data_IF_348131938165
#
_entry.id   IF_348131938165
#
_cell.length_a   1.000
_cell.length_b   1.000
_cell.length_c   1.000
_cell.angle_alpha   90.00
_cell.angle_beta   90.00
_cell.angle_gamma   90.00
#
_symmetry.space_group_name_H-M   'P 1'
#
loop_
_entity.id
_entity.type
_entity.pdbx_description
1 polymer ?
#
# COMPACT_ATOMS: atom_id res chain seq x y z
N UNK A 1 -13.72 -6.66 -1.24
CA UNK A 1 -13.76 -7.11 0.35
C UNK A 1 -12.54 -6.31 0.84
N UNK A 2 -12.52 -5.08 1.99
CA UNK A 2 -11.18 -4.91 2.51
C UNK A 2 -10.84 -5.45 3.72
N UNK A 3 -9.59 -6.24 3.98
CA UNK A 3 -9.39 -6.88 5.29
C UNK A 3 -8.33 -6.24 5.70
N UNK A 4 -8.59 -5.47 6.71
CA UNK A 4 -7.83 -3.96 7.42
C UNK A 4 -6.92 -5.25 8.76
N UNK A 5 -6.24 -5.79 8.00
CA UNK A 5 -4.78 -6.19 8.48
C UNK A 5 -4.11 -5.79 7.98
N UNK A 6 -3.17 -4.54 8.84
CA UNK A 6 -2.19 -3.95 8.41
C UNK A 6 -0.75 -4.50 9.16
N UNK A 7 -0.18 -5.58 7.99
CA UNK A 7 1.03 -6.40 8.43
C UNK A 7 1.75 -5.67 7.65
N UNK A 8 3.41 -5.49 8.33
CA UNK A 8 4.38 -5.11 8.37
C UNK A 8 5.83 -5.76 7.99
N UNK A 9 6.85 -5.03 7.59
CA UNK A 9 8.03 -5.85 7.40
C UNK A 9 9.02 -6.05 8.17
N UNK A 10 8.71 -5.90 9.75
CA UNK A 10 9.17 -5.87 10.86
C UNK A 10 8.96 -6.95 11.94
N UNK A 11 7.63 -7.33 11.37
CA UNK A 11 6.92 -8.05 12.40
C UNK A 11 7.56 -9.57 12.04
N UNK A 12 7.72 -10.81 13.52
CA UNK A 12 7.84 -11.93 13.38
C UNK A 12 7.37 -13.16 12.60
N UNK A 13 6.15 -12.93 11.73
CA UNK A 13 6.04 -13.53 10.48
C UNK A 13 7.36 -13.23 9.12
N UNK A 14 7.80 -12.53 8.79
CA UNK A 14 8.99 -12.42 8.28
C UNK A 14 10.01 -13.07 8.53
N UNK A 15 10.31 -13.18 9.80
CA UNK A 15 11.70 -13.94 10.50
C UNK A 15 11.10 -15.47 10.72
N UNK A 16 10.03 -15.88 11.60
CA UNK A 16 9.89 -17.15 12.29
C UNK A 16 8.92 -18.15 11.04
N UNK A 17 8.98 -18.93 11.04
CA UNK A 17 8.36 -19.67 9.87
C UNK A 17 6.97 -20.22 10.51
N UNK A 18 7.23 -20.48 12.19
CA UNK A 18 5.71 -20.68 12.52
C UNK A 18 4.71 -19.34 12.18
N UNK A 19 5.21 -18.49 12.50
CA UNK A 19 4.49 -17.35 12.75
C UNK A 19 4.15 -16.81 10.97
N UNK A 20 5.00 -16.82 10.23
CA UNK A 20 4.77 -16.92 8.76
C UNK A 20 3.64 -17.93 8.44
N UNK A 21 3.79 -19.24 8.99
CA UNK A 21 2.25 -20.10 8.63
C UNK A 21 1.11 -20.17 9.13
N UNK A 22 1.50 -19.56 10.34
CA UNK A 22 0.03 -19.08 11.32
C UNK A 22 -0.66 -17.85 10.70
N UNK A 23 0.49 -16.96 9.54
CA UNK A 23 -0.30 -16.04 9.45
C UNK A 23 -1.37 -16.30 7.94
N UNK A 24 -0.25 -17.03 7.11
CA UNK A 24 -1.35 -17.66 5.99
C UNK A 24 -2.03 -17.76 6.19
N UNK A 25 -2.35 -19.13 7.11
CA UNK A 25 -3.45 -20.17 7.51
C UNK A 25 -4.74 -18.86 7.62
N UNK A 26 -4.29 -17.89 8.83
CA UNK A 26 -5.22 -16.96 9.57
C UNK A 26 -5.84 -15.78 8.18
N UNK A 27 -5.20 -15.60 7.34
CA UNK A 27 -5.01 -14.90 5.93
C UNK A 27 -5.68 -15.74 4.78
N UNK A 28 -5.90 -17.31 4.92
CA UNK A 28 -6.50 -18.10 3.98
C UNK A 28 -7.92 -18.54 4.42
N UNK A 29 -8.23 -18.51 5.82
CA UNK A 29 -9.23 -18.45 6.46
C UNK A 29 -10.31 -17.59 6.41
N UNK A 30 -10.37 -16.14 6.79
CA UNK A 30 -10.64 -14.92 6.31
C UNK A 30 -10.73 -14.72 4.75
N UNK A 31 -10.20 -14.51 3.74
CA UNK A 31 -10.05 -14.48 2.53
C UNK A 31 -10.95 -15.18 1.72
N UNK A 32 -10.62 -17.11 1.51
CA UNK A 32 -11.13 -17.73 1.45
C UNK A 32 -13.06 -17.85 1.74
N UNK A 33 -13.38 -17.42 3.26
CA UNK A 33 -14.42 -17.55 3.50
C UNK A 33 -15.16 -16.01 2.83
N UNK A 34 -14.52 -15.07 2.62
CA UNK A 34 -15.15 -14.23 1.67
C UNK A 34 -15.17 -14.32 0.77
N UNK A 35 -14.83 -15.28 -0.33
CA UNK A 35 -14.70 -15.89 -1.57
C UNK A 35 -16.26 -16.81 -1.18
N UNK A 36 -16.07 -17.26 -0.54
CA UNK A 36 -17.43 -18.22 0.26
C UNK A 36 -18.84 -17.27 -0.40
N UNK A 37 -18.80 -16.36 0.24
CA UNK A 37 -19.59 -14.94 0.44
C UNK A 37 -20.15 -14.41 -0.76
N UNK A 38 -18.93 -14.35 -1.48
CA UNK A 38 -19.17 -13.39 -2.60
C UNK A 38 -17.87 -13.62 -3.78
N UNK A 39 -18.05 -14.63 -4.61
CA UNK A 39 -16.53 -15.32 -5.23
C UNK A 39 -16.06 -14.30 -6.55
N UNK A 40 -17.06 -13.16 -6.92
CA UNK A 40 -16.62 -12.51 -7.85
C UNK A 40 -16.38 -11.19 -7.02
N UNK A 41 -16.31 -11.15 -6.28
CA UNK A 41 -15.95 -9.69 -5.18
C UNK A 41 -14.14 -9.86 -5.06
N UNK A 42 -13.21 -9.04 -5.33
CA UNK A 42 -12.14 -9.13 -4.95
C UNK A 42 -11.82 -8.98 -3.57
N UNK A 43 -10.78 -9.71 -3.21
CA UNK A 43 -10.51 -9.50 -1.12
C UNK A 43 -8.79 -8.73 -2.03
N UNK A 44 -8.99 -7.73 -0.36
CA UNK A 44 -7.48 -6.64 -0.95
C UNK A 44 -7.26 -6.53 0.77
N UNK A 45 -6.29 -6.04 1.44
CA UNK A 45 -5.38 -5.54 2.15
C UNK A 45 -4.71 -4.69 2.04
N UNK A 46 -4.46 -3.68 3.04
CA UNK A 46 -3.72 -2.21 2.57
C UNK A 46 -2.13 -2.90 3.72
N UNK A 47 -1.05 -3.56 3.51
CA UNK A 47 0.16 -3.68 4.47
C UNK A 47 1.09 -2.55 3.84
N UNK A 48 1.71 -2.40 4.69
CA UNK A 48 3.39 -1.14 5.07
C UNK A 48 4.46 -1.77 4.87
N UNK A 49 5.03 -0.88 4.63
CA UNK A 49 6.87 -1.05 5.12
C UNK A 49 7.25 -0.12 6.00
N UNK A 50 8.89 0.25 6.36
CA UNK A 50 9.34 0.33 7.38
C UNK A 50 11.15 0.54 6.43
N UNK A 51 11.71 1.03 5.66
CA UNK A 51 12.68 1.05 4.95
C UNK A 51 14.00 1.03 6.00
N UNK A 52 14.11 1.39 7.10
CA UNK A 52 14.86 1.38 7.82
C UNK A 52 14.97 0.25 9.09
N UNK A 53 14.15 -0.62 9.33
CA UNK A 53 13.69 -1.97 10.07
C UNK A 53 12.97 -3.00 9.26
N UNK A 54 13.63 -4.49 9.87
CA UNK A 54 12.69 -5.23 9.58
C UNK A 54 13.28 -6.44 8.23
N UNK A 55 12.52 -6.77 7.64
CA UNK A 55 13.21 -7.02 5.86
C UNK A 55 13.27 -6.55 4.78
N UNK A 56 14.07 -6.38 4.51
CA UNK A 56 14.31 -5.25 3.21
C UNK A 56 13.63 -5.94 2.06
N UNK A 57 13.90 -5.10 0.66
CA UNK A 57 12.86 -5.57 -0.25
C UNK A 57 13.00 -6.88 -0.83
N UNK A 58 13.84 -7.35 -1.03
CA UNK A 58 13.86 -9.12 -1.66
C UNK A 58 13.23 -9.75 -0.84
N UNK A 59 13.86 -10.09 0.68
CA UNK A 59 12.83 -10.71 1.51
C UNK A 59 11.48 -10.25 1.59
N UNK A 60 10.56 -9.25 1.88
CA UNK A 60 9.59 -8.83 1.39
C UNK A 60 8.89 -9.32 0.46
N UNK A 61 9.48 -9.55 -0.77
CA UNK A 61 8.96 -9.38 -2.17
C UNK A 61 8.87 -11.31 -1.86
N UNK A 62 9.88 -11.68 -1.35
CA UNK A 62 9.48 -13.24 -1.42
C UNK A 62 8.56 -13.62 -0.07
N UNK A 63 8.45 -12.70 0.71
CA UNK A 63 6.96 -12.90 1.65
C UNK A 63 5.77 -12.88 0.93
N UNK A 64 5.89 -11.99 0.20
CA UNK A 64 4.50 -11.00 -0.61
C UNK A 64 4.30 -12.63 -1.78
N UNK A 65 4.87 -12.74 -2.39
CA UNK A 65 5.17 -14.42 -3.07
C UNK A 65 4.47 -15.36 -2.34
N UNK A 66 4.78 -16.04 -1.31
CA UNK A 66 4.95 -16.89 -0.99
C UNK A 66 3.38 -16.80 -0.68
N UNK A 67 2.96 -15.81 0.81
CA UNK A 67 1.76 -16.24 1.21
C UNK A 67 0.61 -15.81 0.30
N UNK A 68 1.02 -14.97 -0.59
CA UNK A 68 -0.28 -14.68 -2.00
C UNK A 68 -0.86 -16.00 -2.69
N UNK A 69 0.33 -16.79 -3.11
CA UNK A 69 -0.27 -17.60 -3.55
C UNK A 69 -0.86 -19.06 -2.71
N UNK A 70 -0.88 -18.86 -1.44
CA UNK A 70 -1.24 -19.92 0.01
C UNK A 70 -2.93 -18.85 0.44
N UNK A 71 -3.55 -18.17 -0.12
CA UNK A 71 -4.21 -17.37 0.18
C UNK A 71 -5.20 -16.84 -1.30
N UNK A 72 -6.71 -16.26 -0.78
CA UNK A 72 -7.90 -15.71 -1.71
C UNK A 72 -7.59 -14.27 -1.99
N UNK A 73 -6.30 -14.04 -1.45
CA UNK A 73 -6.51 -12.37 -1.58
C UNK A 73 -6.32 -11.92 -2.90
N UNK A 74 -6.59 -10.82 -3.71
CA UNK A 74 -6.34 -10.51 -4.74
C UNK A 74 -5.81 -9.51 -5.11
N UNK A 75 -5.46 -8.29 -3.67
CA UNK A 75 -5.52 -7.24 -4.01
C UNK A 75 -3.99 -7.01 -3.06
N UNK A 76 -2.70 -6.55 -3.35
CA UNK A 76 -2.40 -5.90 -2.20
C UNK A 76 -2.27 -4.47 -2.47
N UNK A 77 -2.43 -3.21 -1.64
CA UNK A 77 -2.51 -2.40 -1.54
C UNK A 77 -1.19 -1.72 -0.94
N UNK A 78 -0.41 -1.23 -1.49
CA UNK A 78 0.94 -1.32 -0.31
C UNK A 78 0.77 0.15 0.28
N UNK A 79 1.04 0.66 1.18
CA UNK A 79 1.01 1.72 1.95
C UNK A 79 2.64 2.36 2.05
N UNK A 80 2.56 3.60 1.22
CA UNK A 80 4.00 4.08 1.13
C UNK A 80 5.11 4.43 2.67
N UNK A 81 4.20 4.59 3.50
CA UNK A 81 4.77 4.63 5.06
C UNK A 81 5.68 6.72 4.40
N UNK A 82 5.31 6.95 3.91
CA UNK A 82 5.65 8.78 4.01
C UNK A 82 5.35 9.27 4.45
N UNK A 83 4.01 9.24 4.65
CA UNK A 83 3.26 10.42 5.49
C UNK A 83 3.73 10.20 7.22
N UNK A 84 3.99 8.56 7.57
CA UNK A 84 4.39 8.30 8.95
C UNK A 84 6.20 8.46 8.82
N UNK A 85 7.22 8.72 7.77
CA UNK A 85 8.46 8.87 7.79
C UNK A 85 8.79 7.42 8.19
N UNK A 86 8.24 6.22 7.53
CA UNK A 86 8.79 4.95 7.53
C UNK A 86 9.86 4.68 5.82
N UNK A 87 9.26 5.38 5.14
CA UNK A 87 10.19 5.96 4.17
C UNK A 87 10.62 7.39 3.49
N UNK A 88 11.30 7.39 2.68
CA UNK A 88 11.72 9.14 1.19
C UNK A 88 10.98 8.21 0.34
N UNK A 89 10.47 9.36 -0.25
CA UNK A 89 10.03 9.20 -1.73
C UNK A 89 10.96 8.54 -2.63
N UNK A 90 12.23 8.50 -2.69
CA UNK A 90 13.77 8.22 -3.01
C UNK A 90 13.45 6.80 -2.49
N UNK A 91 12.93 6.41 -1.92
CA UNK A 91 13.35 4.25 -1.88
C UNK A 91 11.84 4.21 -2.17
N UNK A 92 10.97 4.80 -2.51
CA UNK A 92 9.43 4.09 -3.10
C UNK A 92 10.12 3.02 -4.18
N UNK A 93 10.92 3.59 -5.02
CA UNK A 93 11.46 2.84 -6.40
C UNK A 93 11.18 1.29 -5.84
N UNK A 94 12.48 1.50 -5.21
CA UNK A 94 13.28 0.07 -4.68
C UNK A 94 12.09 -0.96 -4.25
N UNK A 95 11.36 -0.50 -3.06
CA UNK A 95 10.46 -1.21 -2.10
C UNK A 95 9.04 -1.81 -3.04
N UNK A 96 8.93 -0.67 -3.66
CA UNK A 96 7.46 -0.97 -4.63
C UNK A 96 7.80 -1.79 -5.82
N UNK A 97 8.66 -1.77 -6.55
CA UNK A 97 9.29 -3.09 -7.55
C UNK A 97 9.79 -4.39 -6.91
N UNK A 98 10.00 -4.48 -5.72
CA UNK A 98 9.58 -5.80 -5.12
C UNK A 98 8.83 -6.49 -4.73
N UNK A 99 8.25 -5.60 -4.13
CA UNK A 99 6.40 -6.39 -3.32
C UNK A 99 5.75 -6.71 -4.92
N UNK A 100 5.99 -5.73 -5.88
CA UNK A 100 4.51 -5.72 -6.98
C UNK A 100 5.68 -6.92 -7.59
N UNK A 101 6.63 -7.24 -7.79
CA UNK A 101 7.16 -8.26 -8.35
C UNK A 101 6.62 -9.53 -8.08
N UNK A 102 6.70 -9.69 -6.28
CA UNK A 102 6.18 -10.33 -5.57
C UNK A 102 4.87 -10.18 -5.69
N UNK A 103 3.96 -9.84 -6.01
CA UNK A 103 2.41 -9.77 -5.79
C UNK A 103 2.21 -10.63 -7.48
N UNK A 104 2.49 -9.39 -8.18
CA UNK A 104 2.84 -10.67 -9.61
C UNK A 104 3.33 -11.58 -10.15
N UNK A 105 4.18 -12.15 -9.65
CA UNK A 105 4.24 -13.12 -9.48
C UNK A 105 3.49 -14.39 -9.34
N UNK A 106 2.35 -14.27 -7.98
CA UNK A 106 1.61 -14.34 -7.51
C UNK A 106 0.02 -14.61 -8.64
N UNK A 107 -0.19 -13.78 -9.71
CA UNK A 107 -0.88 -13.52 -10.25
C UNK A 107 -1.71 -12.48 -9.87
N UNK A 108 -1.40 -11.97 -8.72
CA UNK A 108 -2.61 -10.70 -8.44
C UNK A 108 -2.21 -9.25 -8.44
N UNK A 109 -3.14 -8.51 -8.24
CA UNK A 109 -2.89 -7.19 -8.35
C UNK A 109 -1.87 -6.36 -7.55
N UNK A 110 -1.02 -5.63 -7.84
CA UNK A 110 -0.38 -4.81 -6.74
C UNK A 110 -0.57 -2.98 -7.02
N UNK A 111 -1.49 -2.39 -6.06
CA UNK A 111 -1.77 -1.10 -5.73
C UNK A 111 -0.71 -0.23 -5.04
N UNK A 112 -0.78 1.02 -5.09
CA UNK A 112 -0.32 1.65 -3.71
C UNK A 112 -1.47 2.24 -3.52
N UNK A 113 -1.27 2.44 -1.94
CA UNK A 113 -2.12 3.23 -1.32
C UNK A 113 -1.02 4.64 -0.70
N UNK A 114 -1.23 5.23 -1.45
CA UNK A 114 -0.53 6.92 -1.21
C UNK A 114 -0.96 7.50 0.24
N UNK A 115 -0.17 7.49 1.23
CA UNK A 115 -0.32 8.42 2.34
C UNK A 115 -0.33 9.92 1.87
N UNK A 116 -1.49 10.31 2.06
CA UNK A 116 -1.87 11.94 1.38
C UNK A 116 -1.17 12.78 2.73
N UNK A 117 -0.96 12.29 4.00
CA UNK A 117 -0.60 13.43 5.12
C UNK A 117 0.28 13.28 5.21
N UNK A 118 1.17 13.88 6.27
CA UNK A 118 2.42 13.96 7.07
C UNK A 118 1.55 14.01 8.59
N UNK A 119 2.06 12.91 9.12
CA UNK A 119 2.08 12.97 11.06
C UNK A 119 2.87 13.95 11.46
N UNK A 120 2.74 14.79 12.28
CA UNK A 120 2.95 15.66 13.54
C UNK A 120 2.72 15.63 14.81
N UNK A 121 3.23 15.06 15.67
CA UNK A 121 3.39 14.49 17.08
C UNK A 121 2.33 13.24 16.76
N UNK A 122 0.77 12.97 17.99
CA UNK A 122 -0.01 11.87 17.61
C UNK A 122 -0.78 12.07 16.42
N UNK A 123 -0.98 13.05 15.61
CA UNK A 123 -2.10 14.04 14.59
C UNK A 123 -1.35 13.80 13.65
N UNK A 124 -2.39 13.87 12.44
CA UNK A 124 -1.72 13.97 11.22
C UNK A 124 -2.51 15.40 10.95
N UNK A 125 -2.05 15.62 9.65
CA UNK A 125 -2.44 17.15 8.79
C UNK A 125 -2.19 16.83 7.09
N UNK A 126 -2.44 17.68 6.28
CA UNK A 126 -2.41 17.02 4.99
C UNK A 126 -0.85 17.36 4.24
N UNK A 127 -0.71 16.25 3.80
CA UNK A 127 0.75 16.54 3.05
C UNK A 127 1.12 17.47 1.78
N UNK A 128 2.64 17.52 1.94
CA UNK A 128 2.77 18.71 1.17
C UNK A 128 2.32 18.47 -0.43
N UNK A 129 1.76 19.05 -1.20
CA UNK A 129 1.06 18.75 -2.61
C UNK A 129 2.87 18.15 -3.73
N UNK A 130 3.64 18.99 -4.01
CA UNK A 130 4.83 18.50 -4.32
C UNK A 130 5.44 17.36 -3.88
N UNK A 131 5.30 16.74 -2.56
CA UNK A 131 5.67 15.56 -2.34
C UNK A 131 4.76 14.09 -2.34
N UNK A 132 3.24 14.73 -2.42
CA UNK A 132 1.98 13.50 -2.69
C UNK A 132 2.30 13.61 -4.22
N UNK A 133 2.81 14.64 -5.02
CA UNK A 133 2.74 14.38 -6.76
C UNK A 133 4.31 13.49 -6.95
N UNK A 134 5.07 13.84 -6.28
CA UNK A 134 6.59 13.10 -6.08
C UNK A 134 6.65 11.78 -5.63
N UNK A 135 5.68 11.37 -4.98
CA UNK A 135 5.42 9.75 -4.21
C UNK A 135 4.91 8.88 -5.34
N UNK A 136 3.34 10.21 -6.12
CA UNK A 136 2.55 9.10 -6.93
C UNK A 136 3.48 8.83 -8.14
N UNK A 137 4.26 10.17 -8.63
CA UNK A 137 4.97 9.74 -9.60
C UNK A 137 6.16 8.39 -9.56
N UNK A 138 7.00 8.38 -8.32
CA UNK A 138 7.79 7.55 -7.70
C UNK A 138 6.92 6.07 -8.14
N UNK A 139 5.93 5.96 -8.26
CA UNK A 139 5.04 4.46 -7.79
C UNK A 139 4.37 4.32 -9.02
N UNK A 140 3.99 4.91 -9.53
CA UNK A 140 2.94 4.96 -10.97
C UNK A 140 3.38 4.01 -12.12
N UNK A 141 4.64 3.94 -12.22
CA UNK A 141 5.16 3.11 -13.71
C UNK A 141 5.29 1.71 -12.81
N UNK A 142 5.53 1.31 -11.68
CA UNK A 142 5.63 0.04 -10.77
C UNK A 142 4.08 -0.49 -10.12
N UNK A 143 2.94 -0.13 -10.47
CA UNK A 143 1.67 -0.69 -9.70
C UNK A 143 0.86 -0.12 -11.21
N UNK A 144 -0.42 -1.10 -10.83
CA UNK A 144 -1.48 -1.26 -11.59
C UNK A 144 -2.83 0.07 -11.05
N UNK A 145 -2.61 0.50 -10.01
CA UNK A 145 -3.55 1.43 -9.72
C UNK A 145 -2.72 2.28 -8.58
N UNK A 146 -3.55 3.63 -8.12
CA UNK A 146 -3.02 4.12 -6.81
C UNK A 146 -4.40 4.56 -6.39
N UNK A 147 -4.50 4.37 -5.40
CA UNK A 147 -5.41 4.79 -4.17
C UNK A 147 -4.81 5.63 -3.13
N UNK A 148 -5.46 6.23 -2.40
CA UNK A 148 -4.92 6.93 -1.28
C UNK A 148 -5.73 7.04 0.12
N UNK A 149 -5.07 6.60 1.39
CA UNK A 149 -5.37 7.13 2.75
C UNK A 149 -5.02 8.66 3.21
N UNK A 150 -6.41 9.63 3.11
CA UNK A 150 -7.63 9.20 2.76
C UNK A 150 -8.15 10.67 2.10
N UNK A 151 -9.08 10.93 0.92
CA UNK A 151 -9.15 11.78 0.29
C UNK A 151 -10.15 12.83 1.38
N UNK A 152 -10.86 11.95 1.70
CA UNK A 152 -12.31 13.17 3.02
C UNK A 152 -11.11 13.65 4.11
N UNK A 153 -10.24 13.42 4.27
CA UNK A 153 -9.80 13.87 5.85
C UNK A 153 -8.63 14.94 5.19
N UNK A 154 -7.62 14.49 4.11
CA UNK A 154 -6.75 15.26 3.72
C UNK A 154 -6.56 15.80 2.36
N UNK A 155 -7.77 15.95 1.51
CA UNK A 155 -7.72 16.25 -0.04
C UNK A 155 -8.81 17.33 -0.05
N UNK A 156 -9.95 16.49 0.48
CA UNK A 156 -11.54 17.14 0.52
C UNK A 156 -11.53 18.28 0.81
N UNK A 157 -12.24 19.54 -0.06
CA UNK A 157 -12.25 20.85 0.10
C UNK A 157 -13.54 20.82 1.01
N UNK A 158 -14.87 19.76 0.54
CA UNK A 158 -15.98 19.69 1.18
C UNK A 158 -16.21 19.57 2.61
N UNK A 159 -15.19 19.36 2.91
CA UNK A 159 -14.59 18.16 4.70
C UNK A 159 -14.11 19.31 5.35
N UNK A 160 -13.58 20.87 4.36
CA UNK A 160 -12.71 21.53 5.06
C UNK A 160 -11.31 21.67 4.87
N UNK A 161 -10.27 20.60 4.18
CA UNK A 161 -9.10 20.92 3.52
C UNK A 161 -9.13 22.21 2.57
N UNK A 162 -8.05 22.48 2.92
CA UNK A 162 -7.70 23.61 1.89
C UNK A 162 -7.78 23.49 0.16
N UNK A 163 -8.61 23.88 -0.70
CA UNK A 163 -8.62 23.62 -1.87
C UNK A 163 -7.28 23.41 -2.72
N UNK A 164 -6.18 24.21 -2.06
CA UNK A 164 -5.20 23.97 -3.16
C UNK A 164 -4.43 22.32 -2.85
N UNK A 165 -4.58 21.79 -2.33
CA UNK A 165 -4.29 20.09 -2.04
C UNK A 165 -4.64 19.30 -3.34
N UNK A 166 -6.51 19.55 -3.51
CA UNK A 166 -6.51 18.49 -4.40
C UNK A 166 -6.39 19.70 -5.69
N UNK A 167 -6.29 21.12 -6.16
CA UNK A 167 -5.86 21.28 -7.41
C UNK A 167 -4.58 21.19 -7.53
N UNK A 168 -3.79 21.37 -6.69
CA UNK A 168 -2.13 20.80 -6.67
C UNK A 168 -2.34 19.73 -7.50
N UNK A 169 -2.74 18.61 -6.60
CA UNK A 169 -2.76 17.39 -7.23
C UNK A 169 -3.53 17.11 -8.73
N UNK A 170 -4.84 17.82 -9.37
CA UNK A 170 -5.55 17.87 -10.12
C UNK A 170 -4.10 18.38 -11.35
N UNK A 171 -3.77 19.46 -11.04
CA UNK A 171 -2.94 20.21 -12.34
C UNK A 171 -1.54 19.26 -12.06
N UNK A 172 -1.35 18.71 -11.23
CA UNK A 172 -0.51 17.34 -11.61
C UNK A 172 -0.92 16.28 -12.84
N UNK A 173 -2.21 15.94 -12.03
CA UNK A 173 -2.69 14.75 -12.81
C UNK A 173 -2.19 14.94 -14.55
N UNK A 174 -3.18 16.85 -14.27
CA UNK A 174 -3.14 16.79 -16.32
C UNK A 174 -2.06 17.19 -16.88
N UNK A 175 -0.62 17.00 -16.14
CA UNK A 175 0.54 16.61 -16.40
C UNK A 175 0.98 15.00 -17.34
N UNK A 176 0.37 14.29 -17.17
CA UNK A 176 0.47 12.61 -17.18
C UNK A 176 -0.44 12.23 -18.17
N UNK A 177 -0.31 12.15 -19.19
CA UNK A 177 -0.99 11.77 -20.22
C UNK A 177 -1.33 9.64 -20.41
N UNK A 178 -2.67 9.73 -19.86
CA UNK A 178 -3.07 8.42 -20.26
C UNK A 178 -3.28 7.60 -18.56
N UNK A 179 -3.45 8.19 -17.88
CA UNK A 179 -3.17 7.96 -16.15
C UNK A 179 -4.82 8.26 -16.26
#
# INVERSE_FOLDING_TARGET
>A
WYINWEMDNASGYNFLPNQNQNMVTALQEVSGHLKTLSPDLPASLAPFFNSTLGAGPRRWQYFWYDLLRQTSVDIVMLQDGVGVAHAEVKQLPEWFQAVCDGVHAAGKQCWSDLENFTQVGEGFIPGPPDRVAAQHQAVAPLVDRIVTFSFITYMSPVYGVDPQYLEAYQAYRQQIPGQ
#
